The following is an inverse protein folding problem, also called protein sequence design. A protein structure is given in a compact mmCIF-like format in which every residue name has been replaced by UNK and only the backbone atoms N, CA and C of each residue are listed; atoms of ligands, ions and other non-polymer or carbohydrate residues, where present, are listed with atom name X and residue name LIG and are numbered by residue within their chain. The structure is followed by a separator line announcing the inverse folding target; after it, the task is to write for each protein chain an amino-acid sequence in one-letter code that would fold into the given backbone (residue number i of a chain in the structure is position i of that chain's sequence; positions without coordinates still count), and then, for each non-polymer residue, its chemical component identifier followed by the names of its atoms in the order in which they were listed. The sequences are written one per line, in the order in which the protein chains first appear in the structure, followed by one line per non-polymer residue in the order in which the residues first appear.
data_IF_767688197262
#
_entry.id   IF_767688197262
#
_cell.length_a   1.000
_cell.length_b   1.000
_cell.length_c   1.000
_cell.angle_alpha   90.00
_cell.angle_beta   90.00
_cell.angle_gamma   90.00
#
_symmetry.space_group_name_H-M   'P 1'
#
loop_
_entity.id
_entity.type
_entity.pdbx_description
1 polymer ?
#
# COMPACT_ATOMS: atom_id res chain seq x y z
N UNK A 1 9.34 -21.40 -1.02
CA UNK A 1 8.45 -21.14 0.10
C UNK A 1 9.26 -21.07 1.50
N UNK A 2 10.04 -20.16 1.52
CA UNK A 2 9.88 -19.83 2.65
C UNK A 2 8.56 -18.38 3.63
N UNK A 3 8.32 -18.58 4.55
CA UNK A 3 6.99 -18.16 5.70
C UNK A 3 7.77 -16.99 6.46
N UNK A 4 7.83 -15.90 6.05
CA UNK A 4 8.23 -14.46 6.62
C UNK A 4 7.06 -14.51 7.65
N UNK A 5 7.13 -13.86 8.88
CA UNK A 5 5.94 -13.40 9.80
C UNK A 5 6.49 -11.97 10.01
N UNK A 6 5.38 -11.15 9.63
CA UNK A 6 5.71 -9.63 9.85
C UNK A 6 5.91 -9.86 11.75
N UNK A 7 7.39 -9.41 11.84
CA UNK A 7 8.06 -9.11 13.35
C UNK A 7 7.12 -7.27 13.64
N UNK A 8 6.22 -7.48 14.35
CA UNK A 8 5.16 -6.88 15.25
C UNK A 8 5.97 -7.29 16.22
N UNK A 9 6.90 -7.16 16.99
CA UNK A 9 6.73 -7.62 18.66
C UNK A 9 5.31 -8.67 19.05
N UNK A 10 5.70 -9.94 18.38
CA UNK A 10 4.57 -10.86 18.97
C UNK A 10 4.06 -11.05 20.41
N UNK A 11 3.98 -10.25 20.67
CA UNK A 11 3.56 -10.78 22.24
C UNK A 11 2.21 -11.61 22.61
N UNK A 12 3.00 -12.93 22.48
CA UNK A 12 2.32 -14.28 22.61
C UNK A 12 1.15 -14.10 23.59
N UNK A 13 1.18 -13.38 24.79
CA UNK A 13 -0.10 -13.03 25.48
C UNK A 13 -1.46 -12.13 25.02
N UNK A 14 -1.14 -11.74 24.04
CA UNK A 14 -1.97 -10.82 23.59
C UNK A 14 -3.03 -11.75 22.15
N UNK A 15 -2.25 -12.81 22.11
CA UNK A 15 -2.83 -13.66 20.80
C UNK A 15 -3.93 -14.84 21.75
N UNK A 16 -5.50 -14.70 21.51
CA UNK A 16 -6.15 -15.90 21.70
C UNK A 16 -5.82 -17.59 21.44
N UNK A 17 -5.02 -17.56 19.93
CA UNK A 17 -4.68 -18.73 20.02
C UNK A 17 -2.77 -18.24 19.23
N UNK A 18 -2.12 -19.69 19.59
CA UNK A 18 -0.62 -18.86 18.98
C UNK A 18 -0.27 -19.05 17.67
N UNK A 19 0.32 -17.51 17.73
CA UNK A 19 -0.14 -17.23 16.08
C UNK A 19 0.23 -17.84 15.00
N UNK A 20 1.12 -19.33 15.04
CA UNK A 20 1.50 -19.99 13.89
C UNK A 20 0.74 -21.05 14.20
N UNK A 21 -0.11 -21.60 14.85
CA UNK A 21 -1.21 -22.27 14.85
C UNK A 21 -1.84 -22.95 13.39
N UNK A 22 -2.11 -21.89 13.27
CA UNK A 22 -2.96 -22.19 11.87
C UNK A 22 -4.31 -22.64 12.60
N UNK A 23 -4.30 -22.47 13.80
CA UNK A 23 -6.61 -23.31 14.86
C UNK A 23 -7.26 -22.77 13.81
N UNK A 24 -8.11 -24.11 13.59
CA UNK A 24 -9.48 -23.92 12.80
C UNK A 24 -10.16 -23.29 14.04
N UNK A 25 -11.72 -22.34 13.86
CA UNK A 25 -12.22 -22.52 14.85
C UNK A 25 -13.74 -21.69 14.72
N UNK A 26 -14.57 -21.90 14.75
CA UNK A 26 -15.82 -21.11 14.04
C UNK A 26 -15.80 -20.54 12.80
N UNK A 27 -15.52 -21.54 11.69
CA UNK A 27 -15.17 -21.01 10.60
C UNK A 27 -13.96 -20.31 9.88
N UNK A 28 -12.96 -19.94 10.59
CA UNK A 28 -12.25 -19.25 10.43
C UNK A 28 -10.77 -19.90 10.45
N UNK A 29 -9.96 -19.43 10.28
CA UNK A 29 -7.98 -19.93 10.60
C UNK A 29 -7.63 -18.68 11.01
N UNK A 30 -7.49 -19.01 12.31
CA UNK A 30 -6.21 -17.90 12.91
C UNK A 30 -4.77 -18.03 12.73
N UNK A 31 -4.25 -16.95 12.57
CA UNK A 31 -2.67 -17.30 12.63
C UNK A 31 -2.38 -15.97 11.52
N UNK A 32 -1.11 -15.58 12.07
CA UNK A 32 -0.20 -14.39 11.87
C UNK A 32 0.03 -15.31 9.96
N UNK A 33 -0.39 -14.19 8.79
CA UNK A 33 -0.74 -14.25 7.49
C UNK A 33 -1.52 -15.60 7.20
N UNK A 34 -2.70 -15.64 7.96
CA UNK A 34 -3.81 -16.46 7.56
C UNK A 34 -4.63 -15.92 6.65
N UNK A 35 -4.82 -14.00 6.36
CA UNK A 35 -5.44 -13.23 5.50
C UNK A 35 -3.88 -12.73 4.83
N UNK A 36 -2.87 -12.13 5.49
CA UNK A 36 -1.85 -11.50 4.72
C UNK A 36 -0.42 -12.01 4.70
N UNK A 37 -0.24 -13.15 3.84
CA UNK A 37 -0.49 -13.42 2.63
C UNK A 37 -1.11 -14.87 2.33
N UNK A 38 -0.90 -15.99 3.20
CA UNK A 38 -0.90 -17.25 2.77
C UNK A 38 -2.71 -17.59 2.44
N UNK A 39 -3.30 -17.47 3.37
CA UNK A 39 -4.79 -17.82 2.01
C UNK A 39 -4.61 -17.44 0.98
N UNK A 40 -4.61 -15.90 0.74
CA UNK A 40 -4.73 -15.46 -0.89
C UNK A 40 -3.73 -16.18 -1.86
N UNK A 41 -2.76 -16.65 -1.24
CA UNK A 41 -1.77 -17.64 -2.00
C UNK A 41 -2.46 -18.63 -2.22
N UNK A 42 -2.56 -19.40 -0.92
CA UNK A 42 -3.89 -20.59 -1.37
C UNK A 42 -4.72 -20.74 -2.22
N UNK A 43 -5.32 -19.37 -2.45
CA UNK A 43 -6.99 -19.36 -3.17
C UNK A 43 -6.13 -19.12 -4.69
N UNK A 44 -5.17 -18.35 -4.98
CA UNK A 44 -4.70 -18.78 -6.75
C UNK A 44 -4.21 -20.06 -6.37
N UNK A 45 -3.37 -20.61 -5.69
CA UNK A 45 -2.79 -22.09 -5.97
C UNK A 45 -3.87 -23.05 -6.43
N UNK A 46 -4.54 -23.01 -5.29
CA UNK A 46 -6.31 -23.81 -5.31
C UNK A 46 -6.92 -23.44 -6.74
N UNK A 47 -7.24 -22.23 -7.62
CA UNK A 47 -8.06 -22.04 -8.39
C UNK A 47 -7.20 -22.53 -9.94
N UNK A 48 -5.88 -22.25 -9.74
CA UNK A 48 -5.11 -22.78 -10.51
C UNK A 48 -5.48 -24.59 -10.80
N UNK A 49 -5.02 -24.71 -9.77
CA UNK A 49 -5.40 -26.29 -9.43
C UNK A 49 -6.73 -27.17 -10.00
N UNK A 50 -7.72 -26.48 -9.76
CA UNK A 50 -9.49 -26.90 -9.86
C UNK A 50 -9.05 -26.86 -11.41
N UNK A 51 -8.98 -25.35 -11.67
CA UNK A 51 -8.77 -25.81 -13.49
C UNK A 51 -8.04 -26.38 -14.22
N UNK A 52 -7.11 -27.09 -13.60
CA UNK A 52 -6.26 -28.00 -14.22
C UNK A 52 -6.88 -29.66 -14.16
N UNK A 53 -7.44 -29.60 -12.80
CA UNK A 53 -7.78 -31.10 -12.73
C UNK A 53 -9.86 -30.92 -13.19
N UNK A 54 -10.07 -29.98 -13.07
CA UNK A 54 -10.96 -29.93 -14.61
C UNK A 54 -11.13 -30.84 -15.42
N UNK A 55 -10.01 -30.64 -16.02
CA UNK A 55 -10.18 -31.24 -17.77
C UNK A 55 -10.66 -30.12 -18.66
N UNK A 56 -10.93 -29.02 -18.33
CA UNK A 56 -11.84 -28.18 -19.31
C UNK A 56 -10.80 -27.44 -19.86
N UNK A 57 -10.67 -27.61 -21.53
CA UNK A 57 -9.65 -26.81 -22.16
C UNK A 57 -10.05 -25.18 -22.41
N UNK A 58 -8.95 -25.14 -22.16
CA UNK A 58 -8.79 -23.16 -21.89
C UNK A 58 -7.58 -23.07 -23.31
N UNK A 59 -7.20 -21.48 -23.36
CA UNK A 59 -5.84 -21.17 -24.40
C UNK A 59 -4.97 -20.28 -23.38
N UNK A 60 -3.52 -20.54 -23.98
CA UNK A 60 -2.57 -19.54 -23.07
C UNK A 60 -2.20 -20.51 -21.73
N UNK A 61 -2.27 -19.79 -20.99
CA UNK A 61 -1.41 -20.53 -20.08
C UNK A 61 -1.59 -19.16 -18.41
N UNK A 62 -1.79 -20.21 -17.36
CA UNK A 62 -1.89 -20.02 -16.34
C UNK A 62 -0.24 -19.47 -15.30
N UNK A 63 0.38 -18.85 -15.28
CA UNK A 63 1.81 -18.83 -14.46
C UNK A 63 1.21 -18.30 -12.90
N UNK A 64 1.67 -18.63 -11.72
CA UNK A 64 1.96 -18.63 -10.04
C UNK A 64 3.51 -17.59 -9.96
N UNK A 65 3.25 -16.66 -9.03
CA UNK A 65 4.20 -16.14 -8.87
C UNK A 65 4.32 -15.68 -7.44
N UNK A 66 5.49 -16.17 -6.89
CA UNK A 66 5.47 -16.27 -5.19
C UNK A 66 6.64 -15.37 -5.03
N UNK A 67 6.84 -14.15 -4.17
CA UNK A 67 7.43 -13.32 -3.83
C UNK A 67 7.48 -13.75 -2.50
N UNK A 68 8.36 -13.04 -1.97
CA UNK A 68 8.57 -13.34 -0.14
C UNK A 68 8.88 -11.44 1.06
N UNK A 69 9.39 -10.36 -0.20
CA UNK A 69 9.86 -9.25 0.21
C UNK A 69 8.75 -7.95 -0.11
N UNK A 70 7.71 -8.41 -0.33
CA UNK A 70 6.54 -7.40 -0.80
C UNK A 70 6.38 -6.85 0.51
N UNK A 71 6.06 -6.79 1.80
CA UNK A 71 6.15 -5.82 2.83
C UNK A 71 7.55 -5.58 3.28
N UNK A 72 8.57 -5.81 2.71
CA UNK A 72 9.44 -4.64 2.68
C UNK A 72 9.85 -4.01 1.76
N UNK A 73 9.00 -3.69 0.53
CA UNK A 73 9.35 -2.99 -1.08
C UNK A 73 8.71 -3.98 -2.52
N UNK A 74 9.49 -5.42 -1.82
CA UNK A 74 8.85 -6.14 -3.17
C UNK A 74 10.23 -5.93 -4.36
N UNK A 75 11.35 -5.09 -3.99
CA UNK A 75 12.21 -5.03 -5.12
C UNK A 75 13.24 -6.19 -5.32
N UNK A 76 13.28 -6.92 -4.26
CA UNK A 76 13.77 -8.28 -4.38
C UNK A 76 13.32 -9.13 -5.04
N UNK A 77 11.50 -8.94 -4.83
CA UNK A 77 10.74 -10.51 -5.52
C UNK A 77 10.24 -9.92 -6.81
N UNK A 78 9.05 -9.08 -6.30
CA UNK A 78 8.69 -9.29 -8.14
C UNK A 78 9.00 -7.98 -8.90
N UNK A 79 10.24 -7.04 -8.36
CA UNK A 79 10.68 -6.08 -8.45
C UNK A 79 11.86 -7.06 -9.75
N UNK A 80 12.47 -7.65 -8.85
CA UNK A 80 13.75 -8.45 -9.65
C UNK A 80 13.34 -9.54 -10.64
N UNK A 81 11.87 -10.56 -10.58
CA UNK A 81 11.79 -10.79 -11.52
C UNK A 81 11.34 -10.56 -12.54
N UNK A 82 10.48 -9.19 -12.74
CA UNK A 82 10.09 -8.36 -13.85
C UNK A 82 11.29 -7.62 -14.54
N UNK A 83 12.31 -7.22 -14.00
CA UNK A 83 12.97 -6.11 -14.31
C UNK A 83 13.98 -7.59 -14.88
N UNK A 84 14.43 -8.76 -14.81
CA UNK A 84 15.31 -9.73 -15.59
C UNK A 84 13.78 -10.43 -16.37
N UNK A 85 12.81 -10.04 -16.34
CA UNK A 85 11.91 -10.48 -17.30
C UNK A 85 11.65 -12.30 -17.20
N UNK A 86 11.93 -12.92 -16.17
CA UNK A 86 11.46 -14.29 -15.49
C UNK A 86 10.26 -14.79 -16.21
N UNK A 87 9.04 -13.46 -16.12
CA UNK A 87 8.10 -13.59 -16.41
C UNK A 87 7.67 -12.24 -17.21
N UNK A 88 6.05 -12.86 -17.96
CA UNK A 88 5.74 -12.19 -18.95
C UNK A 88 3.75 -12.98 -18.75
N UNK A 89 3.28 -11.99 -19.01
CA UNK A 89 1.99 -12.22 -19.02
C UNK A 89 1.04 -10.51 -19.56
N UNK A 90 -0.26 -11.14 -19.98
CA UNK A 90 -1.64 -10.04 -21.05
C UNK A 90 -1.70 -9.51 -19.60
N UNK A 91 -2.11 -10.17 -18.18
CA UNK A 91 -2.82 -9.90 -17.26
C UNK A 91 -2.13 -10.13 -15.54
N UNK A 92 -2.50 -9.58 -15.12
CA UNK A 92 -1.82 -10.31 -13.58
C UNK A 92 -3.02 -10.14 -12.42
N UNK A 93 -3.30 -10.89 -11.45
CA UNK A 93 -4.11 -10.43 -10.10
C UNK A 93 -3.42 -10.77 -9.85
N UNK A 94 -2.94 -9.41 -8.13
CA UNK A 94 -2.10 -9.17 -7.47
C UNK A 94 -3.28 -9.68 -5.95
N UNK A 95 -2.85 -9.44 -4.88
CA UNK A 95 -3.64 -9.60 -3.58
C UNK A 95 -4.76 -8.58 -3.33
N UNK A 96 -5.56 -8.99 -2.92
CA UNK A 96 -6.72 -7.81 -2.36
C UNK A 96 -7.55 -8.47 -1.76
N UNK A 97 -8.66 -8.34 -1.74
CA UNK A 97 -10.29 -8.42 -1.25
C UNK A 97 -11.22 -9.19 -2.07
N UNK A 98 -12.18 -9.56 -0.79
CA UNK A 98 -13.68 -10.07 -1.85
C UNK A 98 -14.92 -9.57 -1.72
N UNK A 99 -14.70 -8.54 -1.23
CA UNK A 99 -15.84 -7.13 -1.49
C UNK A 99 -16.17 -6.62 -2.26
N UNK A 100 -14.65 -6.50 -3.33
CA UNK A 100 -14.13 -4.87 -3.77
C UNK A 100 -13.25 -5.70 -5.05
N UNK A 101 -12.98 -4.94 -6.42
CA UNK A 101 -12.29 -5.56 -7.32
C UNK A 101 -10.92 -3.46 -7.32
N UNK A 102 -9.92 -4.01 -7.07
CA UNK A 102 -8.66 -2.95 -6.64
C UNK A 102 -9.30 -2.61 -8.43
N UNK A 103 -8.58 -1.51 -8.78
CA UNK A 103 -8.01 -1.26 -9.92
C UNK A 103 -7.16 0.37 -10.15
N UNK A 104 -6.83 0.79 -8.90
CA UNK A 104 -6.12 1.96 -8.23
C UNK A 104 -5.22 1.81 -7.47
N UNK A 105 -4.01 2.23 -6.92
CA UNK A 105 -3.51 2.29 -5.84
C UNK A 105 -2.63 3.68 -5.59
N UNK A 106 -2.49 4.13 -4.75
CA UNK A 106 -1.73 5.38 -4.53
C UNK A 106 -0.32 5.52 -5.05
N UNK A 107 0.05 6.73 -5.30
CA UNK A 107 1.75 6.96 -5.50
C UNK A 107 1.88 6.96 -4.28
N UNK A 108 3.36 6.48 -3.76
CA UNK A 108 4.17 7.05 -2.37
C UNK A 108 4.72 7.78 -2.81
N UNK A 109 4.93 9.00 -1.54
CA UNK A 109 6.07 9.80 -2.04
C UNK A 109 6.82 10.09 -0.34
N UNK A 110 7.70 9.47 -0.13
CA UNK A 110 8.69 10.28 1.36
C UNK A 110 9.48 11.24 1.26
N UNK A 111 9.44 11.80 1.91
CA UNK A 111 10.17 12.93 2.39
C UNK A 111 10.80 13.12 3.88
N UNK A 112 12.24 13.26 3.91
CA UNK A 112 12.69 13.42 4.92
C UNK A 112 12.56 15.13 5.04
N UNK A 113 12.31 16.26 5.83
CA UNK A 113 12.55 17.53 6.15
C UNK A 113 12.84 17.92 7.24
N UNK A 114 13.99 18.74 7.19
CA UNK A 114 15.59 19.10 8.25
C UNK A 114 14.98 20.78 7.79
N UNK A 115 15.25 20.96 9.17
CA UNK A 115 15.03 22.08 9.98
C UNK A 115 16.53 22.34 10.73
N UNK A 116 17.46 23.42 10.18
CA UNK A 116 18.31 23.74 10.90
C UNK A 116 18.40 25.05 11.49
N UNK A 117 19.37 25.29 12.69
CA UNK A 117 19.40 25.97 13.82
C UNK A 117 20.49 26.70 13.88
N UNK A 118 20.46 27.34 14.86
CA UNK A 118 21.99 27.50 15.56
C UNK A 118 21.73 27.51 17.19
N UNK A 119 22.61 26.44 17.99
CA UNK A 119 23.12 26.18 19.25
C UNK A 119 23.53 27.40 19.80
N UNK A 120 22.64 27.71 21.36
CA UNK A 120 22.80 28.68 22.21
C UNK A 120 22.49 28.32 23.46
N UNK A 121 23.43 28.78 24.45
CA UNK A 121 22.64 28.69 25.81
C UNK A 121 20.90 28.95 25.76
N UNK A 122 20.02 28.15 26.27
CA UNK A 122 18.40 28.90 26.56
C UNK A 122 18.29 30.17 26.94
N UNK A 123 19.34 30.50 27.99
CA UNK A 123 18.96 32.12 28.74
C UNK A 123 19.39 32.88 27.67
N UNK A 124 20.03 33.15 26.45
CA UNK A 124 20.36 33.69 25.29
C UNK A 124 19.97 33.31 24.29
N UNK A 125 18.55 33.10 24.37
CA UNK A 125 18.06 32.22 23.19
C UNK A 125 18.35 33.14 21.56
N UNK A 126 18.28 34.24 22.14
CA UNK A 126 18.35 35.36 20.39
C UNK A 126 19.63 35.45 20.10
N UNK A 127 20.62 34.56 20.55
CA UNK A 127 22.11 34.58 19.98
C UNK A 127 22.12 33.01 18.75
N UNK A 128 21.23 32.36 19.06
CA UNK A 128 20.25 31.21 18.17
C UNK A 128 19.29 31.31 17.35
N UNK A 129 19.59 30.20 16.99
CA UNK A 129 18.37 29.98 15.77
C UNK A 129 17.41 28.40 16.20
N UNK A 130 16.24 28.48 17.17
CA UNK A 130 15.42 27.28 17.39
C UNK A 130 14.57 26.92 15.99
N UNK A 131 15.51 25.45 15.78
CA UNK A 131 15.15 24.28 14.70
C UNK A 131 13.73 23.59 14.95
N UNK A 132 13.64 23.73 16.15
CA UNK A 132 12.43 22.88 17.05
C UNK A 132 11.14 23.84 16.65
N UNK A 133 11.21 25.21 17.18
CA UNK A 133 10.05 26.01 16.22
C UNK A 133 9.90 26.46 15.59
N UNK A 134 11.20 25.97 14.23
CA UNK A 134 10.99 26.69 13.15
C UNK A 134 10.11 25.27 12.42
N UNK A 135 10.27 24.16 12.76
CA UNK A 135 9.57 22.66 12.35
C UNK A 135 8.53 22.90 12.86
N UNK A 136 7.84 23.42 13.80
CA UNK A 136 6.71 23.39 14.45
C UNK A 136 5.99 24.48 13.39
N UNK A 137 6.46 25.38 12.49
CA UNK A 137 5.72 26.11 11.26
C UNK A 137 5.57 25.19 9.99
N UNK A 138 6.60 24.28 9.62
CA UNK A 138 6.38 23.36 8.87
C UNK A 138 5.51 22.52 9.36
N UNK A 139 5.58 22.09 9.80
CA UNK A 139 4.16 20.55 10.50
C UNK A 139 2.40 21.61 10.41
N UNK A 140 2.73 22.69 10.95
CA UNK A 140 1.35 23.35 11.01
C UNK A 140 1.26 23.29 9.36
N UNK A 141 2.08 24.32 8.65
CA UNK A 141 1.96 24.28 6.97
C UNK A 141 0.93 23.00 6.42
N UNK A 142 1.96 21.89 6.63
CA UNK A 142 1.99 20.13 5.93
C UNK A 142 0.38 20.21 6.97
N UNK A 143 0.01 20.46 7.34
CA UNK A 143 -1.72 19.99 8.34
C UNK A 143 -2.39 20.86 7.45
N UNK A 144 -1.53 21.94 6.85
CA UNK A 144 -2.80 23.25 6.11
C UNK A 144 -2.98 22.33 4.49
N UNK A 145 -2.05 22.34 4.04
CA UNK A 145 -2.05 21.09 2.79
C UNK A 145 -2.51 20.31 2.99
N UNK A 146 -2.86 19.08 3.89
CA UNK A 146 -3.96 18.14 3.96
C UNK A 146 -5.50 18.80 4.20
N UNK A 147 -5.60 19.60 4.85
CA UNK A 147 -6.97 20.10 4.51
C UNK A 147 -7.21 20.55 3.13
N UNK A 148 -6.67 21.62 2.38
CA UNK A 148 -6.55 21.92 1.24
C UNK A 148 -6.69 20.42 0.37
N UNK A 149 -6.10 19.50 0.46
CA UNK A 149 -6.35 18.35 -0.69
C UNK A 149 -7.72 17.34 0.09
N UNK A 150 -8.29 17.65 1.40
CA UNK A 150 -9.42 17.20 1.23
C UNK A 150 -10.86 18.01 1.25
N UNK A 151 -10.39 19.18 0.25
CA UNK A 151 -11.51 19.84 -0.14
C UNK A 151 -11.14 19.57 -2.37
N UNK A 152 -10.51 19.05 -2.47
CA UNK A 152 -10.40 18.86 -3.78
C UNK A 152 -11.56 17.76 -4.56
N UNK A 153 -11.19 17.71 -5.85
CA UNK A 153 -12.40 16.82 -6.08
C UNK A 153 -11.33 15.24 -6.79
N UNK A 154 -12.05 14.60 -5.99
CA UNK A 154 -11.75 12.68 -6.54
C UNK A 154 -12.64 12.25 -7.09
N UNK A 155 -12.07 11.65 -8.00
CA UNK A 155 -13.01 10.66 -9.33
C UNK A 155 -12.71 8.96 -8.95
N UNK A 156 -11.78 8.70 -8.37
CA UNK A 156 -11.99 7.19 -8.17
C UNK A 156 -12.80 6.91 -6.91
N UNK A 157 -13.56 6.17 -6.46
CA UNK A 157 -14.28 5.96 -5.42
C UNK A 157 -12.81 4.50 -4.61
N UNK A 158 -13.41 4.85 -3.46
CA UNK A 158 -12.53 4.47 -2.06
C UNK A 158 -10.96 5.12 -2.17
N UNK A 159 -10.77 6.31 -2.89
CA UNK A 159 -9.68 6.85 -3.02
C UNK A 159 -9.85 8.34 -2.65
N UNK A 160 -10.44 9.21 -1.39
CA UNK A 160 -11.42 10.28 -0.64
C UNK A 160 -10.42 11.59 -0.93
N UNK A 161 -9.30 11.11 -0.58
CA UNK A 161 -8.06 12.49 -0.69
C UNK A 161 -6.93 11.89 -0.81
N UNK A 162 -5.48 12.48 -1.22
CA UNK A 162 -3.92 12.71 -0.99
C UNK A 162 -4.01 12.86 0.58
N UNK A 163 -3.42 11.76 0.82
CA UNK A 163 -2.75 11.82 2.43
C UNK A 163 -1.46 12.31 2.93
N UNK A 164 -1.53 13.05 4.11
CA UNK A 164 -0.31 13.61 4.13
C UNK A 164 0.19 13.03 6.18
N UNK A 165 1.08 11.93 5.95
CA UNK A 165 1.30 11.49 7.61
C UNK A 165 2.77 11.88 7.66
N UNK A 166 3.08 12.72 8.98
CA UNK A 166 4.06 12.96 9.44
C UNK A 166 4.06 11.61 11.41
N UNK A 167 5.10 11.00 10.19
CA UNK A 167 5.24 9.76 10.42
C UNK A 167 6.21 9.84 11.87
N UNK A 168 7.48 10.91 11.68
CA UNK A 168 8.41 10.49 12.37
C UNK A 168 8.89 12.08 13.06
N UNK A 169 9.48 12.36 13.99
CA UNK A 169 9.82 13.45 14.44
C UNK A 169 11.17 13.43 15.52
N UNK A 170 12.16 13.92 15.21
CA UNK A 170 13.41 14.22 16.54
C UNK A 170 13.96 15.60 16.08
N UNK A 171 14.44 16.06 17.55
CA UNK A 171 14.70 17.28 17.34
C UNK A 171 15.67 17.43 19.09
N UNK A 172 16.62 18.58 18.69
CA UNK A 172 16.98 19.33 20.43
C UNK A 172 18.02 18.01 20.93
N UNK A 173 18.59 18.49 21.89
CA UNK A 173 19.61 17.82 22.66
C UNK A 173 19.63 17.33 23.82
N UNK A 174 19.30 19.40 24.52
CA UNK A 174 18.78 19.03 25.65
C UNK A 174 18.19 20.43 26.00
N UNK A 175 17.53 20.27 27.30
CA UNK A 175 16.68 21.47 27.55
C UNK A 175 17.12 22.79 28.06
N UNK A 176 18.61 22.97 28.10
CA UNK A 176 19.11 24.06 28.70
C UNK A 176 20.10 24.74 27.36
N UNK A 177 19.55 24.05 25.85
CA UNK A 177 20.31 24.45 24.09
C UNK A 177 19.09 24.85 23.79
N UNK A 178 19.55 26.03 23.21
CA UNK A 178 18.72 26.06 21.93
C UNK A 178 18.72 25.38 20.87
N UNK A 179 18.09 24.31 20.34
CA UNK A 179 17.87 23.19 19.34
C UNK A 179 18.73 23.74 17.66
N UNK A 180 19.68 23.05 17.10
CA UNK A 180 20.23 23.38 15.90
C UNK A 180 19.67 22.51 15.10
N UNK A 181 19.04 21.26 15.06
CA UNK A 181 18.64 20.50 14.10
C UNK A 181 17.49 19.61 14.66
N UNK A 182 16.31 19.71 13.72
CA UNK A 182 14.77 19.06 13.89
C UNK A 182 14.38 18.30 12.87
N UNK A 183 14.41 17.21 12.10
CA UNK A 183 13.40 16.23 11.28
C UNK A 183 12.81 15.85 11.63
N UNK A 184 12.18 15.57 10.73
CA UNK A 184 10.53 14.70 10.00
C UNK A 184 10.89 13.82 9.06
N UNK A 185 10.16 13.14 9.17
CA UNK A 185 9.50 11.74 8.13
C UNK A 185 8.25 12.09 7.28
N UNK A 186 7.99 12.00 6.15
CA UNK A 186 6.24 12.15 6.21
C UNK A 186 6.33 11.25 5.00
N UNK A 187 4.76 10.65 4.92
CA UNK A 187 4.39 9.98 3.96
C UNK A 187 3.38 10.42 3.33
N UNK A 188 3.65 10.54 2.10
CA UNK A 188 1.85 10.80 1.29
C UNK A 188 1.51 9.41 0.39
N UNK A 189 0.64 9.53 0.91
CA UNK A 189 -0.71 8.65 -0.08
C UNK A 189 -0.54 9.04 -1.64
N UNK A 190 -0.69 9.10 -2.80
CA UNK A 190 -1.26 10.62 -3.50
C UNK A 190 -2.10 9.44 -4.50
N UNK A 191 -2.66 10.40 -4.31
CA UNK A 191 -4.34 9.73 -5.36
C UNK A 191 -4.10 10.00 -6.90
N UNK A 192 -4.72 9.25 -8.06
CA UNK A 192 -4.25 9.06 -9.20
C UNK A 192 -5.04 10.62 -9.49
N UNK A 193 -5.32 11.43 -8.89
CA UNK A 193 -5.58 13.15 -9.54
C UNK A 193 -4.20 13.78 -9.39
N UNK A 194 -3.66 13.21 -8.88
CA UNK A 194 -1.64 14.24 -8.80
C UNK A 194 -1.01 13.02 -9.06
N UNK A 195 0.38 13.61 -9.54
CA UNK A 195 1.67 13.25 -9.20
C UNK A 195 2.65 13.68 -8.49
N UNK A 196 2.96 12.71 -8.25
CA UNK A 196 4.09 12.54 -6.89
C UNK A 196 5.19 14.06 -7.29
N UNK A 197 5.11 14.55 -8.02
CA UNK A 197 6.02 15.60 -8.64
C UNK A 197 4.94 16.96 -8.23
N UNK A 198 4.10 16.97 -8.68
CA UNK A 198 2.49 18.26 -7.81
C UNK A 198 2.77 18.09 -6.31
N UNK A 199 2.85 16.95 -5.92
CA UNK A 199 2.89 16.59 -4.21
C UNK A 199 4.09 17.40 -4.04
N UNK A 200 4.69 17.23 -4.53
CA UNK A 200 6.51 17.85 -4.29
C UNK A 200 6.61 19.07 -4.10
N UNK A 201 6.09 19.07 -5.14
CA UNK A 201 6.29 21.32 -5.44
C UNK A 201 5.31 22.06 -4.88
N UNK A 202 4.29 21.44 -4.29
CA UNK A 202 3.23 22.06 -3.27
C UNK A 202 3.99 21.79 -1.74
N UNK A 203 4.91 21.16 -1.33
CA UNK A 203 5.69 20.99 -0.14
C UNK A 203 6.46 21.89 -0.46
N UNK A 204 7.43 21.90 -1.32
CA UNK A 204 8.17 22.73 -1.93
C UNK A 204 8.17 24.69 -1.34
N UNK A 205 7.01 24.88 -2.64
CA UNK A 205 6.17 26.18 -2.24
C UNK A 205 5.84 26.72 -0.89
N UNK A 206 5.49 25.58 -0.23
CA UNK A 206 5.06 26.16 1.55
C UNK A 206 6.05 26.46 2.10
N UNK A 207 7.49 25.50 1.74
CA UNK A 207 8.56 25.58 3.05
C UNK A 207 9.10 27.40 1.94
N UNK A 208 9.67 27.78 0.59
CA UNK A 208 9.48 28.48 0.00
C UNK A 208 8.71 30.08 0.75
N UNK A 209 7.57 29.60 0.91
CA UNK A 209 7.02 30.60 1.57
C UNK A 209 7.15 30.82 3.14
N UNK A 210 7.66 30.10 4.28
CA UNK A 210 7.94 29.98 5.47
C UNK A 210 9.30 30.25 5.34
N UNK A 211 10.33 29.91 4.49
CA UNK A 211 11.56 31.19 4.92
C UNK A 211 11.12 32.79 4.17
N UNK A 212 10.44 33.01 3.02
CA UNK A 212 10.60 34.22 2.72
C UNK A 212 9.71 34.82 4.04
N UNK A 213 8.96 35.01 4.98
CA UNK A 213 8.53 35.07 6.08
C UNK A 213 9.15 35.19 6.84
N UNK A 214 10.41 34.56 7.29
CA UNK A 214 11.43 34.23 8.56
C UNK A 214 12.84 34.72 7.79
N UNK A 215 13.70 34.87 7.60
CA UNK A 215 14.90 34.98 7.15
C UNK A 215 16.21 33.92 7.63
N UNK A 216 15.43 33.82 8.97
CA UNK A 216 16.24 32.70 9.99
C UNK A 216 16.16 31.61 9.75
N UNK A 217 14.82 30.87 9.11
CA UNK A 217 14.61 29.68 8.87
C UNK A 217 15.66 28.74 7.81
N UNK A 218 15.87 27.66 7.77
CA UNK A 218 16.53 27.46 6.75
C UNK A 218 16.04 25.88 6.84
N UNK A 219 15.34 25.34 5.62
CA UNK A 219 14.82 23.96 5.46
C UNK A 219 15.65 23.32 4.36
N UNK A 220 16.15 22.17 4.39
CA UNK A 220 16.54 21.17 3.51
C UNK A 220 14.93 20.15 3.39
N UNK A 221 15.32 19.70 1.99
CA UNK A 221 13.60 18.49 1.76
C UNK A 221 15.05 17.31 1.09
N UNK A 222 15.03 16.49 1.63
CA UNK A 222 15.89 15.18 1.04
C UNK A 222 14.32 14.33 0.76
N UNK A 223 14.72 14.10 -0.23
CA UNK A 223 13.46 12.70 -1.35
C UNK A 223 14.12 11.26 -1.10
N UNK A 224 13.46 10.45 -0.67
CA UNK A 224 13.82 9.10 -0.20
C UNK A 224 13.70 8.44 -1.61
N UNK A 225 14.54 8.17 -2.37
CA UNK A 225 13.87 7.96 -3.70
C UNK A 225 13.59 6.38 -3.45
N UNK A 226 14.03 5.14 -2.71
CA UNK A 226 13.48 3.39 -2.72
C UNK A 226 12.45 3.66 -2.48
N UNK A 227 11.94 4.83 -2.51
CA UNK A 227 10.26 4.06 -1.82
C UNK A 227 9.25 5.20 -2.79
N UNK A 228 9.87 5.42 -3.70
CA UNK A 228 8.71 6.67 -4.31
C UNK A 228 8.45 5.74 -5.53
N UNK A 229 6.70 5.96 -5.78
CA UNK A 229 6.05 5.15 -7.12
C UNK A 229 4.92 6.58 -6.96
N UNK A 230 4.75 6.27 -8.56
CA UNK A 230 3.51 6.79 -9.07
C UNK A 230 2.52 6.22 -8.95
N UNK A 231 1.36 6.68 -8.79
CA UNK A 231 -0.40 6.01 -8.71
C UNK A 231 -0.42 5.26 -9.67
N UNK A 232 -0.89 3.75 -9.71
CA UNK A 232 -1.32 3.11 -10.77
C UNK A 232 -2.59 3.15 -11.30
N UNK A 233 -3.23 3.12 -12.09
CA UNK A 233 -4.36 2.81 -12.83
C UNK A 233 -4.41 2.23 -13.65
N UNK A 234 -5.62 1.32 -13.98
CA UNK A 234 -5.72 0.57 -15.23
C UNK A 234 -7.40 0.89 -15.45
N UNK A 235 -7.72 0.97 -16.45
CA UNK A 235 -9.11 1.72 -17.03
C UNK A 235 -10.65 0.31 -16.63
N UNK A 236 -11.27 1.20 -16.59
CA UNK A 236 -12.71 0.23 -15.81
C UNK A 236 -13.28 -0.23 -16.73
N UNK A 237 -12.93 0.03 -18.06
CA UNK A 237 -13.70 -0.45 -19.02
C UNK A 237 -12.90 -1.77 -19.66
N UNK A 238 -11.74 -2.24 -18.85
CA UNK A 238 -10.56 -3.11 -19.34
C UNK A 238 -10.98 -4.34 -19.51
N UNK A 239 -11.01 -5.35 -19.87
CA UNK A 239 -11.76 -6.41 -20.63
C UNK A 239 -11.94 -8.03 -19.44
N UNK A 240 -10.63 -7.68 -18.38
CA UNK A 240 -10.47 -8.62 -17.16
C UNK A 240 -11.08 -8.02 -16.18
N UNK A 241 -11.55 -6.61 -16.15
CA UNK A 241 -12.09 -6.04 -15.00
C UNK A 241 -13.24 -6.62 -15.11
N UNK A 242 -14.42 -6.39 -16.41
CA UNK A 242 -15.67 -7.00 -16.76
C UNK A 242 -16.03 -7.88 -16.94
N UNK A 243 -14.85 -8.79 -16.89
CA UNK A 243 -15.04 -10.46 -16.94
C UNK A 243 -15.00 -10.67 -15.28
N UNK A 244 -13.93 -10.47 -14.80
CA UNK A 244 -13.99 -10.54 -13.14
C UNK A 244 -15.33 -10.62 -12.65
N UNK A 245 -16.11 -9.06 -12.46
CA UNK A 245 -16.94 -9.09 -12.09
C UNK A 245 -18.27 -9.85 -12.53
N UNK A 246 -18.13 -10.44 -13.84
CA UNK A 246 -19.17 -11.27 -14.36
C UNK A 246 -18.60 -13.02 -13.97
N UNK A 247 -17.48 -13.07 -13.38
CA UNK A 247 -17.30 -14.68 -12.20
C UNK A 247 -17.88 -14.61 -11.24
N UNK A 248 -17.33 -12.96 -10.50
CA UNK A 248 -18.23 -12.84 -9.54
C UNK A 248 -20.31 -12.95 -9.39
N UNK A 249 -20.42 -12.58 -10.30
CA UNK A 249 -22.26 -12.83 -10.20
C UNK A 249 -22.43 -14.39 -10.69
N UNK A 250 -21.16 -14.75 -11.41
CA UNK A 250 -21.93 -15.90 -11.79
C UNK A 250 -21.78 -17.24 -10.37
N UNK A 251 -20.71 -17.01 -9.54
CA UNK A 251 -20.30 -17.98 -7.94
C UNK A 251 -20.76 -16.97 -6.96
N UNK A 252 -21.22 -15.56 -6.56
CA UNK A 252 -21.55 -15.23 -5.63
C UNK A 252 -22.99 -14.58 -5.86
N UNK A 253 -23.15 -14.36 -6.74
CA UNK A 253 -24.47 -13.76 -7.42
C UNK A 253 -25.05 -12.47 -7.42
N UNK A 254 -24.01 -11.48 -7.26
CA UNK A 254 -23.44 -10.27 -7.36
C UNK A 254 -22.25 -9.68 -7.91
N UNK A 255 -22.45 -8.53 -8.66
CA UNK A 255 -20.92 -7.94 -9.06
C UNK A 255 -20.92 -6.94 -8.12
N UNK A 256 -19.16 -7.00 -7.95
CA UNK A 256 -18.44 -6.26 -6.86
C UNK A 256 -18.09 -5.06 -7.38
N UNK A 257 -18.07 -3.91 -6.54
CA UNK A 257 -17.67 -2.65 -6.50
C UNK A 257 -16.53 -2.33 -7.49
N UNK A 258 -15.81 -1.78 -8.82
CA UNK A 258 -14.70 -1.09 -8.56
C UNK A 258 -14.15 -0.27 -8.49
N UNK A 259 -12.99 -0.16 -7.17
CA UNK A 259 -12.57 1.35 -6.76
C UNK A 259 -11.14 1.40 -6.49
N UNK A 260 -10.48 1.77 -6.38
CA UNK A 260 -9.20 2.63 -5.67
C UNK A 260 -9.05 1.70 -4.39
N UNK A 261 -7.71 2.13 -3.69
CA UNK A 261 -7.37 1.36 -2.18
C UNK A 261 -6.40 3.06 -2.08
N UNK A 262 -6.00 2.77 -0.89
CA UNK A 262 -5.05 3.63 -0.61
C UNK A 262 -3.85 2.82 0.04
N UNK A 263 -3.87 1.41 0.42
CA UNK A 263 -2.70 0.96 0.37
C UNK A 263 -1.79 0.42 -1.36
N UNK A 264 -0.56 0.10 -1.06
CA UNK A 264 0.03 -0.58 -2.63
C UNK A 264 0.14 -1.74 -1.84
N UNK A 265 0.89 -2.45 -3.47
CA UNK A 265 1.14 -4.05 -3.34
C UNK A 265 2.36 -4.10 -4.36
N UNK A 266 2.66 -4.93 -4.83
CA UNK A 266 3.39 -6.14 -5.97
C UNK A 266 3.18 -5.69 -7.29
N UNK A 267 1.39 -5.37 -7.02
CA UNK A 267 0.81 -4.66 -8.40
C UNK A 267 1.79 -3.71 -9.51
N UNK A 268 1.95 -2.77 -8.91
CA UNK A 268 2.70 -1.69 -9.21
C UNK A 268 4.18 -1.87 -10.05
N UNK A 269 4.60 -2.96 -9.47
CA UNK A 269 5.83 -3.72 -10.58
C UNK A 269 5.73 -3.89 -11.98
N UNK A 270 4.27 -4.61 -11.96
CA UNK A 270 3.85 -5.27 -13.03
C UNK A 270 3.60 -4.17 -14.00
N UNK A 271 2.59 -3.50 -13.48
CA UNK A 271 2.04 -2.11 -14.31
C UNK A 271 3.46 -1.46 -15.06
N UNK A 272 4.22 -0.76 -14.37
CA UNK A 272 5.95 -0.40 -14.31
C UNK A 272 6.37 -1.18 -15.41
N UNK A 273 6.39 -2.44 -15.70
CA UNK A 273 6.90 -3.32 -16.67
C UNK A 273 5.67 -3.46 -17.69
N UNK A 274 4.47 -2.92 -18.00
CA UNK A 274 3.66 -2.50 -19.13
C UNK A 274 2.92 -4.04 -18.97
N UNK A 275 2.54 -4.92 -17.69
CA UNK A 275 1.30 -5.77 -17.21
C UNK A 275 0.23 -5.27 -16.57
N UNK A 276 -0.61 -4.92 -17.11
CA UNK A 276 -1.76 -4.50 -16.79
C UNK A 276 -2.75 -5.19 -15.38
N UNK A 277 -3.07 -4.83 -14.67
CA UNK A 277 -3.42 -5.92 -13.21
C UNK A 277 -4.46 -5.50 -12.53
N UNK A 278 -5.04 -6.40 -11.44
CA UNK A 278 -6.04 -5.97 -10.32
C UNK A 278 -5.46 -6.41 -8.96
N UNK A 279 -6.07 -5.61 -7.77
CA UNK A 279 -6.05 -6.08 -6.76
C UNK A 279 -7.09 -6.95 -6.35
N UNK A 280 -7.45 -8.57 -6.45
CA UNK A 280 -8.43 -9.10 -6.12
C UNK A 280 -8.25 -10.20 -4.80
N UNK A 281 -8.23 -10.53 -4.02
CA UNK A 281 -8.43 -12.31 -3.27
C UNK A 281 -9.07 -12.00 -2.10
N UNK A 282 -9.25 -12.68 -1.45
CA UNK A 282 -10.19 -13.42 -0.36
C UNK A 282 -9.73 -12.65 1.01
N UNK A 283 -10.75 -12.66 1.38
CA UNK A 283 -10.93 -11.93 2.91
C UNK A 283 -11.19 -9.90 2.92
N UNK A 284 -11.49 -9.35 3.70
CA UNK A 284 -11.06 -7.66 4.11
C UNK A 284 -10.39 -7.00 5.26
N UNK A 285 -10.15 -6.03 5.28
CA UNK A 285 -9.18 -5.82 6.51
C UNK A 285 -10.07 -5.87 7.99
N UNK A 286 -11.24 -4.97 7.38
CA UNK A 286 -12.26 -4.72 8.50
C UNK A 286 -12.49 -6.33 9.50
N UNK A 287 -12.87 -7.51 8.45
CA UNK A 287 -13.10 -8.57 9.11
C UNK A 287 -11.75 -9.81 9.78
N UNK A 288 -10.37 -9.45 9.25
CA UNK A 288 -9.12 -10.01 9.17
C UNK A 288 -7.71 -9.92 10.18
N UNK A 289 -8.12 -8.75 10.32
CA UNK A 289 -7.17 -8.00 11.39
C UNK A 289 -5.42 -7.58 10.99
N UNK A 290 -5.30 -7.37 9.73
CA UNK A 290 -4.37 -7.45 9.25
C UNK A 290 -2.94 -6.41 10.10
N UNK A 291 -1.96 -7.04 10.36
CA UNK A 291 -0.79 -6.27 11.39
C UNK A 291 -1.46 -6.57 12.59
N UNK A 292 -2.25 -6.73 12.73
CA UNK A 292 -2.80 -7.06 14.32
C UNK A 292 -3.01 -8.26 15.06
N UNK A 293 -2.84 -8.62 16.87
CA UNK A 293 -3.42 -9.97 17.50
C UNK A 293 -4.75 -10.36 15.95
N UNK A 294 -4.58 -11.54 16.45
CA UNK A 294 -6.07 -12.30 15.94
C UNK A 294 -6.03 -12.97 14.68
N UNK A 295 -5.17 -12.17 13.52
CA UNK A 295 -5.71 -12.09 12.38
C UNK A 295 -5.73 -13.52 11.94
N UNK A 296 -6.79 -13.56 10.67
CA UNK A 296 -7.52 -14.62 10.61
C UNK A 296 -8.17 -14.81 9.21
N UNK A 297 -8.51 -16.07 8.79
CA UNK A 297 -9.13 -15.76 7.27
C UNK A 297 -10.51 -16.68 7.17
N UNK A 298 -11.77 -16.07 6.81
CA UNK A 298 -12.75 -17.33 6.95
C UNK A 298 -12.80 -18.39 5.21
N UNK A 299 -13.08 -19.68 6.19
CA UNK A 299 -12.94 -20.62 5.48
C UNK A 299 -13.92 -20.23 3.82
N UNK A 300 -15.09 -20.09 4.31
CA UNK A 300 -16.03 -19.88 3.02
C UNK A 300 -15.71 -18.48 1.99
N UNK A 301 -15.01 -17.70 2.66
CA UNK A 301 -14.80 -16.73 1.78
C UNK A 301 -13.51 -17.04 0.93
N UNK A 302 -12.74 -18.25 1.58
CA UNK A 302 -11.79 -18.60 0.83
C UNK A 302 -11.74 -19.34 -0.17
N UNK A 303 -12.71 -20.25 0.27
CA UNK A 303 -13.91 -21.45 -0.93
C UNK A 303 -14.69 -20.44 -2.01
N UNK A 304 -15.05 -19.29 -1.70
CA UNK A 304 -15.79 -18.67 -2.50
C UNK A 304 -15.02 -17.61 -3.71
N UNK A 305 -13.85 -17.19 -3.07
CA UNK A 305 -12.91 -16.73 -3.97
C UNK A 305 -11.95 -17.55 -4.88
N UNK A 306 -11.70 -18.41 -4.33
CA UNK A 306 -11.19 -19.66 -4.93
C UNK A 306 -11.89 -20.16 -6.25
N UNK A 307 -13.36 -20.35 -6.22
CA UNK A 307 -14.28 -20.61 -7.26
C UNK A 307 -14.51 -19.38 -8.23
N UNK A 308 -14.66 -18.17 -7.87
CA UNK A 308 -14.41 -16.72 -8.63
C UNK A 308 -12.92 -16.98 -9.40
N UNK A 309 -11.92 -17.08 -8.87
CA UNK A 309 -10.71 -16.99 -9.72
C UNK A 309 -10.97 -18.09 -10.96
N UNK A 310 -11.24 -19.39 -10.29
CA UNK A 310 -10.80 -20.03 -11.18
C UNK A 310 -12.00 -19.88 -12.76
N UNK A 311 -13.29 -19.68 -11.94
CA UNK A 311 -13.99 -18.92 -12.96
C UNK A 311 -13.73 -17.80 -13.63
N UNK A 312 -13.28 -16.85 -13.45
CA UNK A 312 -12.75 -15.73 -14.67
C UNK A 312 -11.38 -16.25 -15.53
N UNK A 313 -10.45 -17.06 -14.87
CA UNK A 313 -9.15 -17.32 -15.54
C UNK A 313 -10.08 -18.58 -17.01
N UNK A 314 -10.61 -19.39 -16.52
CA UNK A 314 -11.32 -19.90 -17.52
C UNK A 314 -12.43 -19.30 -18.33
N UNK A 315 -13.40 -18.03 -18.41
CA UNK A 315 -13.67 -17.05 -19.15
C UNK A 315 -12.90 -16.78 -19.61
N UNK A 316 -11.61 -16.20 -19.20
CA UNK A 316 -10.59 -15.08 -19.85
C UNK A 316 -9.90 -16.03 -21.16
N UNK A 317 -9.00 -17.02 -20.56
CA UNK A 317 -8.61 -17.56 -20.77
C UNK A 317 -9.44 -18.48 -22.00
N UNK A 318 -10.80 -18.46 -22.18
CA UNK A 318 -11.86 -19.36 -23.49
C UNK A 318 -12.16 -18.56 -24.02
N UNK A 319 -12.65 -16.74 -24.27
CA UNK A 319 -13.14 -15.58 -24.52
C UNK A 319 -12.65 -15.06 -25.42
N UNK A 320 -10.90 -15.21 -25.73
CA UNK A 320 -10.26 -14.26 -26.47
C UNK A 320 -9.19 -15.21 -27.27
#
# INVERSE_FOLDING_TARGET
MHIWIQFLLVIRIKWIYPPFSGRIENGRIYGRGAFDSKGRIASYVMAALALKRSGIPFRGDISIVLTCDEETGGMLGAGYILENKFISGDMVVVEGYSDQIVRAMPGVLQLKIISKGISSHSAWKWKGVNSVEKMAKVINGLSGLQKELEKETYTFPGMDYTTVNIGMIEGGTKINVVPDLCEIEVDFRVTPEHTIEEIYNRVENLINQLEKEDEQMEIVIENIPEMQTEPTIIDDKSPFILEIQKACNEVIGQSLPVVGMLGQTDLRWFIKNGIPGINFGPGNPEKNNPHNYDENMGIDDLIQTTKVLATFARNYLSGY
#
